data_IF_872194221618
#
_entry.id   IF_872194221618
#
_cell.length_a   1.000
_cell.length_b   1.000
_cell.length_c   1.000
_cell.angle_alpha   90.00
_cell.angle_beta   90.00
_cell.angle_gamma   90.00
#
_symmetry.space_group_name_H-M   'P 1'
#
loop_
_entity.id
_entity.type
_entity.pdbx_description
1 polymer ?
#
# COMPACT_ATOMS: atom_id res chain seq x y z
N UNK A 1 25.89 24.52 1.65
CA UNK A 1 24.50 24.61 1.50
C UNK A 1 23.60 23.70 1.38
N UNK A 2 22.92 23.32 2.33
CA UNK A 2 21.55 21.92 1.74
C UNK A 2 20.59 23.33 1.20
N UNK A 3 20.48 23.15 0.01
CA UNK A 3 19.37 23.67 -0.97
C UNK A 3 17.84 23.28 -0.24
N UNK A 4 17.15 24.31 0.40
CA UNK A 4 15.11 23.79 0.24
C UNK A 4 15.21 23.31 -0.99
N UNK A 5 14.56 22.28 -0.53
CA UNK A 5 13.72 21.60 -1.79
C UNK A 5 12.28 22.13 -1.92
N UNK A 6 12.11 23.24 -2.93
CA UNK A 6 10.64 23.87 -3.16
C UNK A 6 10.32 22.50 -3.25
N UNK A 7 8.81 22.09 -2.66
CA UNK A 7 7.95 20.97 -2.98
C UNK A 7 7.06 21.52 -4.32
N UNK A 8 7.38 20.97 -5.40
CA UNK A 8 6.29 21.21 -6.44
C UNK A 8 5.05 21.18 -6.23
N UNK A 9 4.10 22.42 -6.99
CA UNK A 9 2.24 22.27 -6.72
C UNK A 9 2.03 20.87 -7.37
N UNK A 10 2.66 20.31 -8.54
CA UNK A 10 2.01 19.12 -8.31
C UNK A 10 2.22 17.89 -7.00
N UNK A 11 3.23 17.87 -6.68
CA UNK A 11 3.57 17.00 -5.59
C UNK A 11 2.97 17.47 -4.13
N UNK A 12 2.59 18.39 -4.04
CA UNK A 12 1.54 18.78 -2.94
C UNK A 12 0.16 18.67 -3.49
N UNK A 13 -0.43 19.05 -4.30
CA UNK A 13 -1.84 18.09 -5.10
C UNK A 13 -1.88 16.77 -5.02
N UNK A 14 -0.98 15.99 -5.27
CA UNK A 14 -0.55 14.74 -5.34
C UNK A 14 -0.44 14.09 -4.20
N UNK A 15 -0.05 15.14 -3.70
CA UNK A 15 -0.25 14.47 -1.59
C UNK A 15 -1.33 14.45 -1.40
N UNK A 16 -2.01 15.93 -1.29
CA UNK A 16 -3.45 15.91 -0.78
C UNK A 16 -4.43 15.31 -1.48
N UNK A 17 -4.20 14.45 -2.41
CA UNK A 17 -5.45 13.65 -3.00
C UNK A 17 -4.96 12.19 -2.75
N UNK A 18 -3.88 12.09 -2.80
CA UNK A 18 -3.75 10.78 -1.70
C UNK A 18 -4.14 10.32 -0.55
N UNK A 19 -3.58 11.45 0.67
CA UNK A 19 -4.34 11.07 1.71
C UNK A 19 -5.95 11.44 1.43
N UNK A 20 -6.44 12.10 0.98
CA UNK A 20 -7.90 12.35 0.34
C UNK A 20 -8.54 10.42 -0.06
N UNK A 21 -7.47 9.87 -0.88
CA UNK A 21 -7.76 8.87 -0.94
C UNK A 21 -7.65 7.66 -0.10
N UNK A 22 -6.69 7.48 0.54
CA UNK A 22 -6.30 6.49 1.64
C UNK A 22 -7.08 6.96 2.75
N UNK A 23 -7.61 8.06 3.23
CA UNK A 23 -8.68 8.86 4.59
C UNK A 23 -9.92 8.10 3.63
N UNK A 24 -9.78 7.46 2.90
CA UNK A 24 -12.03 7.29 2.88
C UNK A 24 -12.33 8.31 2.48
N UNK A 25 -12.31 9.67 2.25
CA UNK A 25 -12.48 11.11 1.68
C UNK A 25 -13.44 11.33 0.35
N UNK A 26 -12.57 10.48 -0.18
CA UNK A 26 -12.76 9.62 -1.50
C UNK A 26 -13.41 8.70 -1.68
N UNK A 27 -14.62 8.60 -2.03
CA UNK A 27 -14.91 6.67 -2.06
C UNK A 27 -14.52 5.94 -3.10
N UNK A 28 -14.82 4.79 -2.35
CA UNK A 28 -14.28 4.26 -3.91
C UNK A 28 -15.50 4.11 -4.77
N UNK A 29 -14.92 3.96 -6.46
CA UNK A 29 -16.21 3.92 -7.44
C UNK A 29 -16.01 5.90 -8.18
N UNK A 30 -15.55 6.67 -6.92
CA UNK A 30 -15.72 8.39 -7.35
C UNK A 30 -14.67 8.33 -8.14
N UNK A 31 -15.06 9.31 -9.26
CA UNK A 31 -14.34 9.76 -10.41
C UNK A 31 -13.67 10.84 -9.93
N UNK A 32 -12.27 11.36 -10.34
CA UNK A 32 -11.64 12.70 -9.94
C UNK A 32 -11.52 12.98 -11.40
N UNK A 33 -12.42 14.40 -11.94
CA UNK A 33 -12.29 15.27 -13.09
C UNK A 33 -11.12 16.29 -13.03
N UNK A 34 -9.99 16.05 -13.69
CA UNK A 34 -9.01 17.11 -14.06
C UNK A 34 -9.63 18.68 -14.03
N UNK A 35 -10.81 18.72 -14.02
CA UNK A 35 -11.89 20.17 -14.33
C UNK A 35 -11.70 20.28 -13.06
N UNK A 36 -12.39 19.61 -12.25
CA UNK A 36 -13.25 19.66 -11.02
C UNK A 36 -12.15 20.11 -10.10
N UNK A 37 -10.60 18.73 -9.84
CA UNK A 37 -9.64 19.13 -8.90
C UNK A 37 -8.69 20.18 -9.46
N UNK A 38 -8.65 20.93 -10.94
CA UNK A 38 -8.24 22.02 -10.78
C UNK A 38 -9.10 23.35 -9.78
N UNK A 39 -10.39 23.71 -10.19
CA UNK A 39 -10.63 24.26 -9.68
C UNK A 39 -11.04 23.97 -8.39
N UNK A 40 -11.19 22.95 -7.56
CA UNK A 40 -10.97 23.18 -6.09
C UNK A 40 -9.76 23.35 -5.33
N UNK A 41 -9.00 23.33 -5.94
CA UNK A 41 -7.75 23.44 -5.60
C UNK A 41 -6.77 24.47 -6.37
N UNK A 42 -7.50 25.29 -6.61
CA UNK A 42 -7.08 26.57 -7.87
C UNK A 42 -5.95 26.39 -8.26
N UNK A 43 -5.59 25.64 -9.34
CA UNK A 43 -4.83 25.05 -10.05
C UNK A 43 -4.58 25.03 -11.19
N UNK A 44 -3.76 24.95 -11.97
CA UNK A 44 -3.77 24.79 -13.83
C UNK A 44 -4.87 23.39 -14.25
N UNK A 45 -5.25 23.47 -15.11
CA UNK A 45 -5.68 21.61 -15.61
C UNK A 45 -4.79 20.76 -15.49
N UNK A 46 -3.25 21.16 -16.37
CA UNK A 46 -2.15 20.88 -16.54
C UNK A 46 -1.39 20.37 -15.29
N UNK A 47 -1.82 21.22 -14.33
CA UNK A 47 -1.34 20.28 -12.46
C UNK A 47 -1.94 19.51 -12.11
N UNK A 48 -3.39 19.84 -12.27
CA UNK A 48 -4.25 18.79 -12.05
C UNK A 48 -4.23 17.27 -12.66
N UNK A 49 -3.76 17.03 -14.21
CA UNK A 49 -3.77 15.92 -14.86
C UNK A 49 -2.28 15.30 -14.45
N UNK A 50 -1.20 16.42 -14.17
CA UNK A 50 -0.05 15.47 -13.81
C UNK A 50 -0.17 14.72 -12.09
N UNK A 51 -0.77 15.48 -11.58
CA UNK A 51 -1.14 15.20 -9.99
C UNK A 51 -2.09 13.87 -10.21
N UNK A 52 -3.28 13.94 -10.98
CA UNK A 52 -4.39 12.68 -11.06
C UNK A 52 -2.96 11.22 -12.13
N UNK A 53 -2.71 12.14 -13.27
CA UNK A 53 -1.72 10.72 -13.51
C UNK A 53 -0.40 10.31 -12.78
N UNK A 54 0.15 10.74 -11.85
CA UNK A 54 1.06 10.05 -10.42
C UNK A 54 0.45 9.51 -9.63
N UNK A 55 -0.86 9.45 -9.24
CA UNK A 55 -1.73 8.52 -8.34
C UNK A 55 -2.27 7.66 -9.18
N UNK A 56 -2.55 7.79 -10.87
CA UNK A 56 -2.69 6.50 -11.49
C UNK A 56 -1.33 5.45 -11.60
N UNK A 57 0.02 5.84 -11.50
CA UNK A 57 0.89 5.56 -11.79
C UNK A 57 1.11 4.58 -10.87
N UNK A 58 0.85 5.45 -9.43
CA UNK A 58 0.80 4.41 -7.97
C UNK A 58 -0.06 3.42 -7.80
N UNK A 59 -1.08 3.46 -8.55
CA UNK A 59 -1.87 2.23 -8.31
C UNK A 59 -2.91 2.79 -7.49
N UNK A 60 -3.11 3.86 -7.10
CA UNK A 60 -4.30 4.53 -6.41
C UNK A 60 -5.48 5.00 -6.75
N UNK A 61 -5.37 5.53 -8.29
CA UNK A 61 -6.66 5.67 -9.24
C UNK A 61 -6.13 4.51 -10.11
N UNK A 62 -7.39 4.45 -11.13
CA UNK A 62 -7.83 3.38 -12.48
C UNK A 62 -8.47 4.47 -13.36
N UNK A 63 -7.72 4.43 -14.78
CA UNK A 63 -8.19 5.24 -15.82
C UNK A 63 -8.41 4.16 -17.36
N UNK A 64 -9.78 4.45 -17.49
CA UNK A 64 -10.25 3.70 -18.60
C UNK A 64 -10.08 4.84 -19.89
N UNK A 65 -9.97 4.41 -21.10
CA UNK A 65 -9.35 5.36 -21.97
C UNK A 65 -11.21 6.01 -22.15
N UNK A 66 -10.92 7.33 -22.31
CA UNK A 66 -11.91 8.30 -22.50
C UNK A 66 -12.96 8.53 -21.34
N UNK A 67 -12.60 8.12 -20.25
CA UNK A 67 -13.00 8.52 -18.89
C UNK A 67 -11.85 9.26 -18.20
N UNK A 68 -12.66 9.39 -16.90
CA UNK A 68 -12.26 10.22 -15.67
C UNK A 68 -11.26 8.85 -14.78
N UNK A 69 -9.96 9.22 -14.30
CA UNK A 69 -9.72 8.31 -12.91
C UNK A 69 -10.33 8.08 -12.12
N UNK A 70 -10.69 7.04 -11.68
CA UNK A 70 -11.79 7.02 -10.12
C UNK A 70 -10.91 5.97 -9.21
N UNK A 71 -10.86 6.26 -8.39
CA UNK A 71 -10.82 5.25 -7.09
C UNK A 71 -11.17 3.43 -7.40
N UNK A 72 -10.66 2.51 -7.60
CA UNK A 72 -10.97 1.45 -7.74
C UNK A 72 -11.48 1.12 -6.33
N UNK A 73 -12.70 0.15 -6.85
CA UNK A 73 -13.27 -0.82 -6.04
C UNK A 73 -13.11 -1.95 -6.16
N UNK A 74 -12.09 -3.00 -5.04
CA UNK A 74 -11.79 -3.53 -5.48
C UNK A 74 -12.23 -5.06 -4.83
N UNK A 75 -12.58 -5.88 -5.55
CA UNK A 75 -13.31 -6.90 -5.21
C UNK A 75 -11.94 -8.37 -5.14
N UNK A 76 -12.29 -9.37 -4.67
CA UNK A 76 -11.66 -10.59 -4.28
C UNK A 76 -10.48 -10.91 -5.24
N UNK A 77 -11.39 -10.61 -6.58
CA UNK A 77 -9.78 -10.90 -7.51
C UNK A 77 -8.95 -10.36 -7.98
N UNK A 78 -9.33 -9.00 -7.44
CA UNK A 78 -8.24 -7.83 -7.39
C UNK A 78 -7.13 -8.65 -6.13
N UNK A 79 -7.43 -8.82 -5.22
CA UNK A 79 -6.51 -9.16 -3.81
C UNK A 79 -5.96 -9.91 -4.92
N UNK A 80 -6.36 -11.52 -4.65
CA UNK A 80 -6.04 -12.37 -5.25
C UNK A 80 -4.89 -12.32 -6.26
N UNK A 81 -5.01 -11.61 -7.33
CA UNK A 81 -4.00 -11.10 -8.26
C UNK A 81 -2.82 -10.18 -8.06
N UNK A 82 -3.11 -9.23 -6.79
CA UNK A 82 -2.24 -8.14 -6.45
C UNK A 82 -1.22 -8.94 -5.45
N UNK A 83 -1.95 -10.46 -4.11
CA UNK A 83 -0.86 -10.98 -4.11
C UNK A 83 -0.16 -12.23 -4.94
N UNK A 84 -0.75 -12.64 -6.15
CA UNK A 84 0.07 -13.46 -6.91
C UNK A 84 1.51 -12.83 -7.16
N UNK A 85 1.50 -11.28 -7.59
CA UNK A 85 2.43 -10.49 -7.81
C UNK A 85 3.53 -10.41 -6.20
N UNK A 86 2.96 -9.74 -5.62
CA UNK A 86 3.18 -9.82 -4.23
C UNK A 86 4.49 -10.42 -3.65
N UNK A 87 3.82 -11.15 -3.52
CA UNK A 87 4.31 -12.48 -2.44
C UNK A 87 6.01 -12.77 -3.14
N UNK A 88 6.07 -13.11 -4.72
CA UNK A 88 7.27 -13.91 -4.97
C UNK A 88 8.21 -12.78 -5.32
N UNK A 89 7.61 -11.58 -5.35
CA UNK A 89 8.63 -10.20 -5.18
C UNK A 89 9.57 -10.51 -3.61
N UNK A 90 8.38 -10.10 -3.21
CA UNK A 90 8.76 -10.73 -1.04
C UNK A 90 9.80 -11.61 -0.74
N UNK A 91 9.32 -12.63 -1.21
CA UNK A 91 10.01 -13.53 -0.78
C UNK A 91 11.59 -14.23 -1.13
N UNK A 92 11.58 -13.19 -2.31
CA UNK A 92 13.06 -12.85 -3.41
C UNK A 92 13.71 -11.92 -2.28
N UNK A 93 13.00 -10.70 -2.18
CA UNK A 93 13.43 -9.98 -1.24
C UNK A 93 14.04 -10.72 0.26
N UNK A 94 13.24 -11.59 0.91
CA UNK A 94 14.08 -12.21 1.91
C UNK A 94 14.85 -12.70 2.07
N UNK A 95 15.09 -13.56 0.49
CA UNK A 95 16.31 -14.61 0.21
C UNK A 95 17.40 -13.61 0.06
N UNK A 96 17.34 -12.74 -0.83
CA UNK A 96 18.82 -11.99 -1.05
C UNK A 96 19.10 -11.00 0.16
N UNK A 97 18.27 -10.58 0.98
CA UNK A 97 18.71 -10.19 2.23
C UNK A 97 19.30 -10.65 3.39
N UNK A 98 18.45 -12.00 3.79
CA UNK A 98 19.75 -12.91 4.40
C UNK A 98 21.15 -13.31 3.82
N UNK A 99 21.25 -13.29 2.80
CA UNK A 99 22.72 -13.34 2.34
C UNK A 99 23.71 -11.93 2.50
N UNK A 100 22.59 -10.92 2.73
CA UNK A 100 23.38 -9.48 2.43
C UNK A 100 23.65 -8.33 3.73
N UNK A 101 22.70 -8.84 4.53
CA UNK A 101 22.23 -8.78 5.44
C UNK A 101 21.22 -7.41 5.53
N UNK A 102 20.44 -6.64 6.52
CA UNK A 102 18.92 -6.36 7.44
C UNK A 102 19.48 -5.31 7.26
N UNK A 103 19.41 -4.43 6.66
CA UNK A 103 19.52 -2.59 6.97
C UNK A 103 19.05 -2.61 8.77
N UNK A 104 19.59 -1.43 9.29
CA UNK A 104 19.28 -1.29 10.75
C UNK A 104 17.77 -0.40 10.13
N UNK A 105 17.69 0.17 9.69
CA UNK A 105 16.14 0.99 9.27
C UNK A 105 15.49 -0.04 9.05
N UNK A 106 14.71 -1.19 8.84
CA UNK A 106 14.29 -1.94 9.26
C UNK A 106 13.71 -2.31 10.27
N UNK A 107 14.44 -2.33 11.58
CA UNK A 107 14.09 -2.63 13.10
C UNK A 107 13.62 -1.16 12.87
N UNK A 108 14.31 -0.09 12.74
CA UNK A 108 13.59 1.21 13.16
C UNK A 108 11.92 1.24 12.86
N UNK A 109 11.45 0.48 11.32
CA UNK A 109 10.37 0.50 10.71
C UNK A 109 9.21 -0.10 11.53
N UNK A 110 9.78 -1.27 11.94
CA UNK A 110 9.02 -1.99 13.18
C UNK A 110 8.93 -1.14 14.52
N UNK A 111 9.64 -0.96 15.09
CA UNK A 111 9.64 0.25 15.81
C UNK A 111 8.64 1.11 15.83
N UNK A 112 8.51 1.95 14.77
CA UNK A 112 8.05 2.96 14.45
C UNK A 112 6.35 2.16 14.06
N UNK A 113 6.18 0.93 13.83
CA UNK A 113 4.77 0.55 13.45
C UNK A 113 4.21 -0.26 14.88
N UNK A 114 5.04 -0.69 15.98
CA UNK A 114 4.85 -0.72 17.54
C UNK A 114 4.28 0.59 18.19
N UNK A 115 4.55 1.44 17.66
CA UNK A 115 4.56 2.82 18.59
C UNK A 115 3.07 3.58 17.62
N UNK A 116 2.40 3.18 16.45
CA UNK A 116 1.27 3.72 16.19
C UNK A 116 0.53 3.81 17.25
N UNK A 117 0.07 4.97 17.82
CA UNK A 117 -1.39 5.43 18.74
C UNK A 117 -2.23 4.03 18.75
N UNK A 118 -2.88 3.59 19.68
CA UNK A 118 -4.44 2.95 19.72
C UNK A 118 -5.24 2.96 18.79
N UNK A 119 -5.27 4.59 18.97
CA UNK A 119 -6.32 5.41 18.79
C UNK A 119 -6.28 6.35 17.30
N UNK A 120 -4.97 6.17 17.07
CA UNK A 120 -4.54 6.54 15.15
C UNK A 120 -5.28 5.83 14.45
N UNK A 121 -5.86 7.04 13.38
CA UNK A 121 -6.56 6.43 12.22
C UNK A 121 -5.59 5.37 11.65
N UNK A 122 -6.94 4.24 10.83
CA UNK A 122 -6.23 3.06 10.26
C UNK A 122 -5.07 3.11 9.19
N UNK A 123 -5.37 4.03 8.24
CA UNK A 123 -4.39 4.59 7.29
C UNK A 123 -2.50 4.66 7.46
N UNK A 124 -2.80 5.27 9.20
CA UNK A 124 -1.63 5.96 9.77
C UNK A 124 -0.73 3.99 10.09
N UNK A 125 -1.38 3.33 10.50
CA UNK A 125 -1.19 1.80 10.73
C UNK A 125 -0.58 1.43 9.66
N UNK A 126 -1.11 0.97 8.99
CA UNK A 126 -1.10 0.85 7.64
C UNK A 126 -0.16 1.41 6.28
N UNK A 127 0.24 2.60 6.87
CA UNK A 127 0.94 2.90 5.97
C UNK A 127 2.48 2.47 6.60
N UNK A 128 2.48 2.89 7.98
CA UNK A 128 4.10 2.36 8.88
C UNK A 128 3.64 1.26 8.88
N UNK A 129 3.23 -0.03 8.44
CA UNK A 129 3.04 -1.38 8.41
C UNK A 129 3.60 -1.32 6.46
N UNK A 130 3.16 -0.90 5.86
CA UNK A 130 3.74 -0.80 4.23
C UNK A 130 5.01 -0.27 4.02
N UNK A 131 5.50 0.62 5.10
CA UNK A 131 6.80 0.77 5.46
C UNK A 131 7.91 0.04 5.69
N UNK A 132 7.92 -0.81 6.24
CA UNK A 132 8.45 -2.26 6.72
C UNK A 132 9.08 -2.61 5.39
N UNK A 133 8.01 -2.82 4.63
CA UNK A 133 8.48 -4.12 3.42
C UNK A 133 8.75 -2.93 2.66
N UNK A 134 8.51 -1.69 2.21
CA UNK A 134 9.54 -1.30 1.23
C UNK A 134 11.18 -1.09 1.58
N UNK A 135 10.96 -1.29 3.03
CA UNK A 135 12.70 -0.58 3.32
C UNK A 135 13.52 -1.67 3.27
N UNK A 136 12.35 -3.00 2.73
CA UNK A 136 13.34 -4.38 2.85
C UNK A 136 13.81 -4.40 1.10
N UNK A 137 12.28 -3.71 0.89
CA UNK A 137 12.70 -3.65 -1.17
C UNK A 137 13.61 -2.74 -1.31
N UNK A 138 13.78 -1.94 -0.69
CA UNK A 138 14.59 -0.77 -0.93
C UNK A 138 16.12 -0.87 -0.90
N UNK A 139 16.29 -1.90 0.35
CA UNK A 139 17.88 -2.51 0.90
C UNK A 139 18.17 -3.95 0.07
N UNK A 140 17.87 -4.44 -1.32
CA UNK A 140 17.75 -4.98 -2.13
C UNK A 140 19.14 -4.29 -3.10
N UNK A 141 18.80 -2.66 -3.12
CA UNK A 141 19.67 -1.81 -3.90
C UNK A 141 18.72 -1.97 -5.75
N UNK A 142 17.98 -2.71 -6.12
CA UNK A 142 17.65 -3.18 -7.31
C UNK A 142 16.95 -1.90 -7.84
N UNK A 143 16.78 -0.99 -8.15
CA UNK A 143 16.40 0.26 -9.25
C UNK A 143 15.02 -0.72 -9.94
N UNK A 144 15.00 -1.51 -10.58
CA UNK A 144 14.34 -2.44 -10.99
C UNK A 144 12.74 -2.77 -10.59
N UNK A 145 13.43 -3.70 -9.32
CA UNK A 145 12.62 -4.35 -8.37
C UNK A 145 11.80 -3.25 -7.65
N UNK A 146 12.63 -2.10 -7.42
CA UNK A 146 12.18 -0.62 -6.15
C UNK A 146 10.96 -0.12 -7.46
N UNK A 147 11.56 -0.17 -8.58
CA UNK A 147 10.07 0.31 -9.76
C UNK A 147 8.42 -0.77 -9.92
N UNK A 148 9.18 -2.12 -9.67
CA UNK A 148 7.54 -3.14 -9.76
C UNK A 148 6.89 -2.71 -8.74
N UNK A 149 7.39 -2.88 -7.34
CA UNK A 149 6.95 -2.28 -5.83
C UNK A 149 6.37 -1.48 -5.85
N UNK A 150 6.80 -0.10 -6.51
CA UNK A 150 6.38 0.97 -5.78
C UNK A 150 4.97 1.05 -6.89
N UNK A 151 5.12 0.26 -8.16
CA UNK A 151 4.11 0.37 -9.01
C UNK A 151 2.45 -0.43 -8.76
N UNK A 152 2.83 -1.55 -7.48
CA UNK A 152 2.06 -2.07 -6.34
C UNK A 152 1.52 -1.37 -5.05
N UNK A 153 2.59 -0.58 -4.38
CA UNK A 153 2.21 0.01 -3.54
C UNK A 153 0.96 0.67 -3.06
N UNK A 154 0.97 1.46 -3.92
CA UNK A 154 -1.10 2.16 -4.29
C UNK A 154 -2.27 1.30 -4.19
N UNK A 155 -2.02 -0.11 -5.03
CA UNK A 155 -2.83 -1.15 -4.79
C UNK A 155 -2.61 -1.62 -3.21
N UNK A 156 -2.01 -2.52 -3.02
CA UNK A 156 -1.57 -2.49 -1.54
C UNK A 156 -1.98 -1.83 -0.52
N UNK A 157 -1.99 -0.37 -0.37
CA UNK A 157 -2.55 0.29 0.77
C UNK A 157 -4.06 0.65 0.32
N UNK A 158 -4.28 0.37 -0.41
CA UNK A 158 -5.96 1.00 -0.23
C UNK A 158 -6.57 -0.27 -0.29
N UNK A 159 -6.11 -1.52 -1.18
CA UNK A 159 -6.59 -3.09 -0.56
C UNK A 159 -7.09 -3.32 0.63
N UNK A 160 -5.65 -2.42 1.65
CA UNK A 160 -5.83 -2.83 3.51
C UNK A 160 -6.52 -1.72 3.41
N UNK A 161 -6.95 -0.30 3.27
CA UNK A 161 -7.66 0.63 3.80
C UNK A 161 -9.06 0.19 3.49
N UNK A 162 -9.62 -0.09 2.84
CA UNK A 162 -10.81 -0.55 2.03
C UNK A 162 -11.56 -1.71 2.52
N UNK A 163 -10.06 -2.60 3.23
CA UNK A 163 -11.24 -4.02 3.98
C UNK A 163 -10.86 -3.84 5.35
N UNK A 164 -10.21 -2.62 5.88
CA UNK A 164 -10.36 -2.28 7.08
C UNK A 164 -9.92 -3.38 8.13
N UNK A 165 -8.46 -4.04 7.19
CA UNK A 165 -7.98 -4.66 7.55
C UNK A 165 -7.70 -5.18 9.23
N UNK A 166 -8.46 -6.35 9.38
CA UNK A 166 -8.57 -6.69 11.11
C UNK A 166 -7.23 -7.54 11.12
N UNK A 167 -6.64 -8.22 11.10
CA UNK A 167 -5.39 -8.38 12.06
C UNK A 167 -5.43 -7.56 13.09
N UNK A 168 -5.23 -8.57 14.29
CA UNK A 168 -4.45 -7.79 15.46
C UNK A 168 -3.22 -6.90 15.03
N UNK A 169 -3.09 -5.84 16.07
CA UNK A 169 -1.74 -4.55 15.43
C UNK A 169 -0.74 -5.73 16.23
N UNK A 170 -0.80 -6.32 17.52
CA UNK A 170 0.40 -7.23 18.26
C UNK A 170 0.65 -8.17 17.16
N UNK A 171 0.01 -8.98 16.55
CA UNK A 171 0.08 -9.52 16.03
C UNK A 171 1.10 -9.54 14.93
N UNK A 172 0.57 -8.69 13.97
CA UNK A 172 1.50 -8.33 12.63
C UNK A 172 2.72 -7.59 12.74
N UNK A 173 3.13 -7.01 14.78
CA UNK A 173 4.23 -6.45 14.57
C UNK A 173 5.19 -7.65 14.78
N UNK A 174 4.60 -8.61 15.79
CA UNK A 174 5.72 -9.73 16.13
C UNK A 174 5.54 -10.49 14.81
N UNK A 175 4.86 -10.88 13.71
CA UNK A 175 5.18 -11.07 12.44
C UNK A 175 6.32 -10.45 11.98
N UNK A 176 6.35 -9.12 12.04
CA UNK A 176 7.30 -8.56 11.25
C UNK A 176 8.94 -8.91 12.28
N UNK A 177 8.92 -8.70 13.33
CA UNK A 177 9.89 -8.85 14.34
C UNK A 177 10.42 -10.46 13.90
N UNK A 178 9.49 -11.28 13.50
CA UNK A 178 10.34 -12.66 13.59
C UNK A 178 10.78 -13.01 12.27
N UNK A 179 10.42 -12.24 11.28
CA UNK A 179 11.08 -11.95 9.98
C UNK A 179 12.38 -11.45 10.01
N UNK A 180 12.48 -10.03 10.99
CA UNK A 180 13.77 -9.27 10.94
C UNK A 180 14.56 -10.75 11.94
N UNK A 181 14.13 -11.47 12.86
CA UNK A 181 15.07 -12.01 13.81
C UNK A 181 15.88 -13.27 12.54
N UNK A 182 14.65 -13.98 11.69
CA UNK A 182 15.24 -14.98 10.77
C UNK A 182 16.22 -14.37 10.05
N UNK A 183 16.11 -13.42 9.60
CA UNK A 183 17.03 -12.32 8.28
C UNK A 183 18.04 -11.96 9.10
N UNK A 184 18.38 -11.91 10.41
CA UNK A 184 19.57 -11.12 11.10
C UNK A 184 20.93 -11.95 11.28
N UNK A 185 20.28 -13.80 10.87
CA UNK A 185 21.18 -14.63 11.69
C UNK A 185 21.29 -15.37 10.18
N UNK A 186 20.59 -15.17 9.15
CA UNK A 186 21.13 -15.26 7.59
C UNK A 186 20.03 -16.87 7.50
N UNK A 187 18.96 -17.07 8.07
CA UNK A 187 17.94 -18.22 7.75
C UNK A 187 17.16 -18.09 6.75
N UNK A 188 17.39 -18.13 5.27
CA UNK A 188 16.77 -17.81 4.22
C UNK A 188 15.14 -18.84 4.46
N UNK A 189 15.21 -19.87 5.02
CA UNK A 189 14.19 -20.48 4.89
C UNK A 189 13.25 -20.11 5.69
N UNK A 190 13.52 -20.09 7.28
CA UNK A 190 12.78 -19.31 8.36
C UNK A 190 12.33 -18.28 7.43
N UNK A 191 12.92 -17.04 7.14
CA UNK A 191 12.60 -15.95 6.84
C UNK A 191 11.56 -16.09 5.88
N UNK A 192 11.96 -16.94 4.80
CA UNK A 192 10.79 -17.02 3.43
C UNK A 192 9.60 -17.66 3.76
N UNK A 193 10.06 -18.55 5.10
CA UNK A 193 8.21 -19.22 5.40
C UNK A 193 7.63 -18.29 6.37
N UNK A 194 8.19 -17.58 7.01
CA UNK A 194 7.42 -16.19 7.56
C UNK A 194 7.35 -15.35 7.02
N UNK A 195 7.38 -14.71 6.07
CA UNK A 195 7.15 -13.45 4.94
C UNK A 195 5.83 -13.98 4.34
N UNK A 196 5.73 -15.36 3.96
CA UNK A 196 4.72 -16.23 3.00
C UNK A 196 3.61 -16.60 4.40
N UNK A 197 3.49 -16.73 5.25
CA UNK A 197 2.84 -17.01 6.35
C UNK A 197 2.08 -15.61 6.62
N UNK A 198 2.79 -14.23 6.58
CA UNK A 198 2.53 -13.46 7.20
C UNK A 198 1.79 -12.09 5.79
N UNK A 199 1.82 -13.10 4.43
CA UNK A 199 1.36 -12.71 3.32
C UNK A 199 0.30 -12.72 3.14
N UNK A 200 0.34 -14.20 3.17
CA UNK A 200 -0.73 -15.62 2.92
C UNK A 200 -1.97 -15.14 4.14
N UNK A 201 -1.75 -14.91 5.22
CA UNK A 201 -2.56 -14.25 6.24
C UNK A 201 -3.13 -13.01 6.02
N UNK A 202 -2.61 -11.85 5.18
CA UNK A 202 -2.77 -10.96 4.77
C UNK A 202 -3.83 -11.07 3.97
N UNK A 203 -3.19 -11.21 2.95
CA UNK A 203 -4.73 -11.33 1.75
C UNK A 203 -5.89 -12.48 2.67
N UNK A 204 -5.89 -13.74 2.88
CA UNK A 204 -7.19 -14.08 3.60
C UNK A 204 -7.55 -13.47 3.98
N UNK A 205 -7.33 -12.84 5.27
CA UNK A 205 -8.37 -11.71 5.73
C UNK A 205 -9.08 -10.05 5.37
N UNK A 206 -7.71 -10.04 3.66
CA UNK A 206 -8.49 -9.19 2.95
C UNK A 206 -9.43 -9.65 2.31
N UNK A 207 -8.83 -10.55 1.74
CA UNK A 207 -10.47 -11.35 0.81
C UNK A 207 -11.75 -11.69 1.75
N UNK A 208 -11.74 -12.08 2.74
CA UNK A 208 -12.80 -12.50 3.85
C UNK A 208 -13.59 -11.51 4.32
N UNK A 209 -12.74 -10.37 4.39
CA UNK A 209 -13.41 -8.78 4.74
C UNK A 209 -14.62 -8.33 3.34
N UNK A 210 -13.79 -8.51 1.82
CA UNK A 210 -14.68 -8.28 0.73
C UNK A 210 -15.51 -9.08 0.58
N UNK A 211 -15.21 -10.50 0.77
CA UNK A 211 -16.71 -11.58 0.68
C UNK A 211 -18.17 -10.85 1.34
N UNK A 212 -17.82 -10.05 2.38
CA UNK A 212 -18.41 -9.79 3.53
C UNK A 212 -19.63 -8.90 2.81
N UNK A 213 -20.93 -9.39 2.67
CA UNK A 213 -22.62 -8.03 1.95
C UNK A 213 -21.79 -6.86 3.05
N UNK A 214 -22.07 -6.04 1.80
CA UNK A 214 -21.69 -4.52 2.28
C UNK A 214 -23.71 -4.48 3.06
N UNK A 215 -23.08 -3.97 4.63
CA UNK A 215 -24.39 -3.38 5.51
C UNK A 215 -25.71 -2.55 4.58
N UNK A 216 -26.89 -2.84 3.91
CA UNK A 216 -27.45 -2.21 3.71
C UNK A 216 -28.08 -2.66 1.61
N UNK A 217 -27.06 -3.45 1.39
CA UNK A 217 -27.70 -4.13 -0.27
C UNK A 217 -28.87 -5.51 -0.07
N UNK A 218 -29.98 -4.97 -0.33
CA UNK A 218 -30.88 -5.90 -0.22
C UNK A 218 -30.28 -7.36 -1.18
N UNK A 219 -30.54 -8.32 -0.84
CA UNK A 219 -30.23 -9.74 -1.30
C UNK A 219 -30.93 -10.10 -2.35
N UNK A 220 -30.96 -9.68 -3.33
CA UNK A 220 -31.43 -9.86 -4.68
C UNK A 220 -31.36 -11.50 -4.82
N UNK A 221 -32.11 -12.70 -5.35
CA UNK A 221 -31.76 -13.55 -5.65
C UNK A 221 -31.64 -14.07 -6.74
N UNK A 222 -30.33 -14.66 -7.51
CA UNK A 222 -30.08 -14.85 -8.93
C UNK A 222 -31.08 -15.57 -9.22
N UNK A 223 -32.09 -15.68 -10.07
CA UNK A 223 -33.01 -16.79 -10.62
C UNK A 223 -32.20 -17.21 -12.07
#
# INVERSE_FOLDING_TARGET
MKGLRTVSVVDALTASLRSKVLDGRIDPGSGLGETEVAAEYEVSRPTAKAAIAALVTEGLLRREAHRSAQVPTLSRADVDDLFLVRMPLELEVMRLLAERGVPESAATAVTDLAHVPPDAAHSTFVEADLRFHRVLVDAVGSPRLNRLYQGLSGEIHLSMVQSRYALGRDRIVAEHDAVLAALAVGDVERATSLMREHLAGARDALAAHLDRPSPGQPNTPVS
#
